data_IF_372393426308
#
_entry.id   IF_372393426308
#
_cell.length_a   1.000
_cell.length_b   1.000
_cell.length_c   1.000
_cell.angle_alpha   90.00
_cell.angle_beta   90.00
_cell.angle_gamma   90.00
#
_symmetry.space_group_name_H-M   'P 1'
#
loop_
_entity.id
_entity.type
_entity.pdbx_description
1 polymer ?
2 non-polymer ?
3 non-polymer ?
4 non-polymer ?
5 non-polymer ?
6 water ?
#
# COMPACT_ATOMS: atom_id res chain seq x y z
N UNK A 1 13.68 -13.86 2.72
CA UNK A 1 13.02 -13.60 1.39
C UNK A 1 12.39 -12.22 1.35
N UNK A 2 12.57 -11.49 0.24
CA UNK A 2 12.12 -10.07 0.13
C UNK A 2 11.11 -9.85 -0.99
N UNK A 3 10.03 -9.17 -0.63
CA UNK A 3 9.03 -8.71 -1.64
C UNK A 3 8.98 -7.18 -1.64
N UNK A 4 9.07 -6.55 -2.78
CA UNK A 4 8.83 -5.14 -2.90
C UNK A 4 7.32 -4.89 -3.11
N UNK A 5 6.77 -4.01 -2.30
CA UNK A 5 5.34 -3.67 -2.32
C UNK A 5 5.15 -2.23 -2.60
N UNK A 6 4.33 -1.97 -3.60
CA UNK A 6 4.05 -0.60 -4.04
C UNK A 6 2.58 -0.33 -3.82
N UNK A 7 2.25 0.74 -3.10
CA UNK A 7 0.88 1.04 -2.72
C UNK A 7 0.69 2.57 -2.72
N UNK A 8 -0.58 2.98 -2.72
CA UNK A 8 -1.03 4.39 -2.50
C UNK A 8 -2.17 4.24 -1.49
N UNK A 9 -2.19 5.02 -0.41
CA UNK A 9 -3.25 4.83 0.63
C UNK A 9 -4.66 5.12 0.09
N UNK A 10 -4.78 5.72 -1.09
CA UNK A 10 -6.15 5.89 -1.68
C UNK A 10 -6.76 4.59 -2.13
N UNK A 11 -5.94 3.51 -2.24
CA UNK A 11 -6.38 2.28 -2.92
C UNK A 11 -6.92 1.22 -2.00
N UNK A 12 -8.21 0.90 -2.16
CA UNK A 12 -8.76 -0.17 -1.30
C UNK A 12 -8.21 -1.55 -1.67
N UNK A 13 -7.84 -1.80 -2.93
CA UNK A 13 -7.19 -3.06 -3.24
C UNK A 13 -5.82 -3.12 -2.59
N UNK A 14 -5.18 -1.99 -2.37
CA UNK A 14 -3.92 -1.95 -1.63
C UNK A 14 -4.08 -2.23 -0.14
N UNK A 15 -5.24 -1.79 0.43
CA UNK A 15 -5.55 -2.03 1.80
C UNK A 15 -5.66 -3.54 1.95
N UNK A 16 -6.39 -4.20 1.04
CA UNK A 16 -6.55 -5.66 1.10
C UNK A 16 -5.17 -6.35 0.96
N UNK A 17 -4.39 -5.95 -0.04
CA UNK A 17 -3.05 -6.54 -0.23
C UNK A 17 -2.16 -6.34 0.98
N UNK A 18 -2.18 -5.15 1.57
CA UNK A 18 -1.35 -4.97 2.74
C UNK A 18 -1.76 -5.87 3.86
N UNK A 19 -3.05 -6.10 4.06
CA UNK A 19 -3.48 -7.01 5.16
C UNK A 19 -2.90 -8.39 4.91
N UNK A 20 -2.97 -8.89 3.66
CA UNK A 20 -2.56 -10.27 3.40
C UNK A 20 -1.06 -10.31 3.48
N UNK A 21 -0.32 -9.35 2.93
CA UNK A 21 1.13 -9.33 3.05
C UNK A 21 1.59 -9.24 4.49
N UNK A 22 0.92 -8.46 5.30
CA UNK A 22 1.33 -8.33 6.73
C UNK A 22 1.18 -9.64 7.42
N UNK A 23 0.12 -10.41 7.11
CA UNK A 23 -0.02 -11.75 7.71
C UNK A 23 1.07 -12.67 7.27
N UNK A 24 1.54 -12.55 6.03
CA UNK A 24 2.64 -13.40 5.57
C UNK A 24 3.89 -13.04 6.30
N UNK A 25 4.07 -11.76 6.54
CA UNK A 25 5.22 -11.32 7.30
C UNK A 25 5.17 -11.92 8.71
N UNK A 26 4.04 -11.76 9.39
CA UNK A 26 3.95 -12.18 10.78
C UNK A 26 3.87 -13.72 10.90
N UNK A 27 3.22 -14.40 9.96
CA UNK A 27 3.06 -15.86 10.03
C UNK A 27 4.24 -16.65 9.49
N UNK A 28 5.00 -16.06 8.55
CA UNK A 28 6.05 -16.80 7.82
C UNK A 28 7.40 -16.10 7.79
N UNK A 29 7.49 -14.93 8.42
CA UNK A 29 8.72 -14.13 8.39
C UNK A 29 9.11 -13.56 7.04
N UNK A 30 8.13 -13.39 6.14
CA UNK A 30 8.44 -12.73 4.86
C UNK A 30 8.87 -11.29 5.14
N UNK A 31 9.91 -10.82 4.44
CA UNK A 31 10.38 -9.43 4.54
C UNK A 31 9.72 -8.58 3.44
N UNK A 32 9.08 -7.47 3.84
CA UNK A 32 8.42 -6.58 2.85
C UNK A 32 9.20 -5.29 2.76
N UNK A 33 9.55 -4.88 1.55
CA UNK A 33 10.07 -3.56 1.31
C UNK A 33 8.89 -2.65 0.82
N UNK A 34 8.47 -1.71 1.67
CA UNK A 34 7.30 -0.85 1.37
C UNK A 34 7.65 0.36 0.54
N UNK A 35 6.81 0.70 -0.43
CA UNK A 35 7.01 1.85 -1.25
C UNK A 35 5.67 2.59 -1.42
N UNK A 36 5.54 3.75 -0.79
CA UNK A 36 4.33 4.60 -0.98
C UNK A 36 4.53 5.45 -2.21
N UNK A 37 3.62 5.35 -3.18
CA UNK A 37 3.80 6.08 -4.45
C UNK A 37 2.51 6.73 -4.90
N UNK A 38 2.65 7.65 -5.82
CA UNK A 38 1.51 8.43 -6.31
C UNK A 38 0.83 7.76 -7.48
N UNK A 39 -0.32 7.11 -7.23
CA UNK A 39 -0.99 6.43 -8.33
C UNK A 39 -1.29 7.37 -9.49
N UNK A 40 -1.65 8.62 -9.12
CA UNK A 40 -2.11 9.50 -10.18
C UNK A 40 -0.98 9.75 -11.11
N UNK A 41 0.21 9.93 -10.57
CA UNK A 41 1.35 10.16 -11.40
C UNK A 41 1.74 8.93 -12.23
N UNK A 42 1.70 7.73 -11.63
CA UNK A 42 2.03 6.57 -12.43
C UNK A 42 1.07 6.32 -13.60
N UNK A 43 -0.22 6.63 -13.38
CA UNK A 43 -1.20 6.46 -14.45
C UNK A 43 -0.93 7.42 -15.57
N UNK A 44 -0.66 8.69 -15.22
CA UNK A 44 -0.50 9.68 -16.29
C UNK A 44 0.77 9.35 -17.04
N UNK A 45 1.76 8.82 -16.32
CA UNK A 45 2.98 8.42 -16.99
C UNK A 45 2.77 7.40 -18.08
N UNK A 46 1.88 6.41 -17.93
CA UNK A 46 1.78 5.40 -18.98
C UNK A 46 0.67 5.70 -19.96
N UNK A 47 0.05 6.85 -19.79
CA UNK A 47 -1.00 7.31 -20.73
C UNK A 47 -2.42 6.96 -20.30
N UNK A 48 -2.57 6.53 -19.04
CA UNK A 48 -3.90 6.11 -18.56
C UNK A 48 -4.64 7.32 -18.05
N UNK A 49 -5.26 8.05 -18.99
CA UNK A 49 -5.85 9.33 -18.72
C UNK A 49 -7.35 9.33 -18.83
N UNK A 50 -7.95 8.18 -19.18
CA UNK A 50 -9.43 8.14 -19.27
C UNK A 50 -10.10 8.26 -17.91
N UNK A 51 -11.47 8.28 -17.87
CA UNK A 51 -12.13 8.29 -16.58
C UNK A 51 -11.66 7.07 -15.79
N UNK A 52 -11.40 7.31 -14.50
CA UNK A 52 -10.99 6.31 -13.50
C UNK A 52 -12.20 5.48 -13.17
N UNK A 53 -11.96 4.27 -12.70
CA UNK A 53 -13.06 3.46 -12.23
C UNK A 53 -13.84 4.12 -11.10
N UNK A 54 -13.18 4.99 -10.32
CA UNK A 54 -13.88 5.83 -9.31
C UNK A 54 -15.02 6.64 -9.89
N UNK A 55 -14.88 7.00 -11.14
CA UNK A 55 -15.84 7.95 -11.75
C UNK A 55 -16.85 7.26 -12.68
N UNK A 56 -16.89 5.91 -12.67
CA UNK A 56 -17.82 5.14 -13.51
C UNK A 56 -18.78 4.39 -12.62
N UNK A 57 -19.96 4.95 -12.37
CA UNK A 57 -20.80 4.49 -11.29
C UNK A 57 -21.13 3.02 -11.38
N UNK A 58 -21.54 2.56 -12.57
CA UNK A 58 -21.92 1.16 -12.69
C UNK A 58 -20.75 0.23 -12.34
N UNK A 59 -19.55 0.53 -12.79
CA UNK A 59 -18.37 -0.32 -12.43
C UNK A 59 -17.99 -0.17 -10.94
N UNK A 60 -18.00 1.09 -10.44
CA UNK A 60 -17.74 1.29 -9.02
C UNK A 60 -18.70 0.56 -8.12
N UNK A 61 -19.97 0.53 -8.52
CA UNK A 61 -20.94 -0.22 -7.75
C UNK A 61 -20.55 -1.69 -7.61
N UNK A 62 -20.09 -2.29 -8.72
CA UNK A 62 -19.59 -3.68 -8.64
C UNK A 62 -18.27 -3.76 -7.84
N UNK A 63 -17.36 -2.83 -8.07
CA UNK A 63 -16.08 -2.92 -7.34
C UNK A 63 -16.30 -2.86 -5.86
N UNK A 64 -17.28 -2.07 -5.42
CA UNK A 64 -17.62 -2.02 -3.99
C UNK A 64 -18.07 -3.39 -3.47
N UNK A 65 -18.81 -4.14 -4.30
CA UNK A 65 -19.22 -5.47 -3.96
C UNK A 65 -18.01 -6.41 -3.87
N UNK A 66 -17.12 -6.37 -4.89
CA UNK A 66 -15.90 -7.16 -4.91
C UNK A 66 -15.10 -6.88 -3.66
N UNK A 67 -14.92 -5.59 -3.34
CA UNK A 67 -14.17 -5.23 -2.12
C UNK A 67 -14.75 -5.82 -0.86
N UNK A 68 -16.08 -5.79 -0.73
CA UNK A 68 -16.68 -6.45 0.45
C UNK A 68 -16.49 -7.97 0.46
N UNK A 69 -16.53 -8.57 -0.72
CA UNK A 69 -16.30 -10.01 -0.78
C UNK A 69 -14.92 -10.33 -0.28
N UNK A 70 -13.90 -9.59 -0.68
CA UNK A 70 -12.58 -9.86 -0.19
C UNK A 70 -12.40 -9.53 1.29
N UNK A 71 -13.03 -8.45 1.72
CA UNK A 71 -12.89 -8.07 3.15
C UNK A 71 -13.49 -9.22 3.98
N UNK A 72 -14.59 -9.78 3.52
CA UNK A 72 -15.21 -10.93 4.25
C UNK A 72 -14.31 -12.14 4.24
N UNK A 73 -13.65 -12.44 3.10
CA UNK A 73 -12.70 -13.54 3.05
C UNK A 73 -11.59 -13.33 4.00
N UNK A 74 -11.13 -12.09 4.12
CA UNK A 74 -9.97 -11.80 4.98
C UNK A 74 -10.34 -11.56 6.45
N UNK A 75 -11.62 -11.44 6.75
CA UNK A 75 -12.09 -11.18 8.12
C UNK A 75 -11.84 -9.78 8.62
N UNK A 76 -11.91 -8.78 7.74
CA UNK A 76 -11.60 -7.43 8.15
C UNK A 76 -12.71 -6.49 7.66
N UNK A 77 -12.90 -5.30 8.29
CA UNK A 77 -13.86 -4.33 7.80
C UNK A 77 -13.26 -3.64 6.57
N UNK A 78 -14.13 -3.06 5.80
CA UNK A 78 -13.64 -2.18 4.73
C UNK A 78 -14.70 -1.15 4.62
N UNK A 79 -14.31 0.10 4.88
CA UNK A 79 -15.25 1.23 4.91
C UNK A 79 -14.69 2.36 4.05
N UNK A 80 -15.40 2.83 3.02
CA UNK A 80 -14.96 3.92 2.18
C UNK A 80 -14.82 5.20 2.98
N UNK A 81 -13.66 5.84 2.83
CA UNK A 81 -13.52 7.20 3.38
C UNK A 81 -14.22 8.21 2.48
N UNK A 82 -14.34 9.48 2.97
CA UNK A 82 -15.12 10.49 2.26
C UNK A 82 -14.39 11.03 1.05
N UNK A 83 -13.08 10.81 0.98
CA UNK A 83 -12.32 11.26 -0.15
C UNK A 83 -11.06 10.40 -0.32
N UNK A 84 -10.35 10.64 -1.41
CA UNK A 84 -9.16 9.85 -1.79
C UNK A 84 -7.90 10.70 -1.80
N UNK A 85 -7.87 11.73 -0.92
CA UNK A 85 -6.74 12.65 -0.88
C UNK A 85 -5.61 12.12 0.01
N UNK A 86 -4.88 11.17 -0.55
CA UNK A 86 -3.88 10.38 0.15
C UNK A 86 -2.49 10.97 0.11
N UNK A 87 -2.29 12.16 -0.47
CA UNK A 87 -0.91 12.63 -0.63
C UNK A 87 -0.18 12.81 0.68
N UNK A 88 -0.78 13.44 1.68
CA UNK A 88 -0.09 13.70 2.93
C UNK A 88 0.35 12.42 3.61
N UNK A 89 -0.59 11.44 3.72
CA UNK A 89 -0.23 10.22 4.38
C UNK A 89 0.77 9.38 3.58
N UNK A 90 0.68 9.44 2.26
CA UNK A 90 1.71 8.74 1.45
C UNK A 90 3.12 9.31 1.76
N UNK A 91 3.19 10.67 1.74
CA UNK A 91 4.46 11.32 2.07
C UNK A 91 4.93 10.94 3.48
N UNK A 92 3.98 10.84 4.41
CA UNK A 92 4.34 10.56 5.78
C UNK A 92 4.97 9.19 5.97
N UNK A 93 4.74 8.25 5.03
CA UNK A 93 5.42 6.97 5.10
C UNK A 93 6.94 7.18 5.19
N UNK A 94 7.46 8.18 4.52
CA UNK A 94 8.91 8.38 4.52
C UNK A 94 9.45 8.93 5.83
N UNK A 95 8.62 9.17 6.83
CA UNK A 95 9.16 9.46 8.17
C UNK A 95 9.53 8.16 8.88
N UNK A 96 9.02 7.00 8.49
CA UNK A 96 9.18 5.80 9.27
C UNK A 96 10.59 5.28 9.12
N UNK A 97 11.03 4.58 10.17
CA UNK A 97 12.46 4.17 10.23
C UNK A 97 12.65 2.76 9.72
N UNK A 98 12.96 1.83 10.62
CA UNK A 98 13.24 0.48 10.18
C UNK A 98 11.94 -0.27 9.99
N UNK A 99 12.08 -1.54 9.64
CA UNK A 99 11.02 -2.32 9.05
C UNK A 99 9.81 -2.39 9.94
N UNK A 100 9.99 -2.54 11.25
CA UNK A 100 8.83 -2.76 12.13
C UNK A 100 7.98 -1.50 12.09
N UNK A 101 8.66 -0.36 12.07
CA UNK A 101 7.95 0.93 12.23
C UNK A 101 7.37 1.34 10.87
N UNK A 102 8.03 0.93 9.79
CA UNK A 102 7.50 1.15 8.42
C UNK A 102 6.24 0.32 8.28
N UNK A 103 6.23 -0.96 8.63
CA UNK A 103 5.06 -1.75 8.57
C UNK A 103 4.00 -1.25 9.50
N UNK A 104 4.41 -0.80 10.71
CA UNK A 104 3.44 -0.31 11.66
C UNK A 104 2.72 0.93 11.12
N UNK A 105 3.49 1.84 10.54
CA UNK A 105 2.87 3.05 9.92
C UNK A 105 1.88 2.62 8.83
N UNK A 106 2.30 1.77 7.91
CA UNK A 106 1.44 1.39 6.81
C UNK A 106 0.19 0.72 7.39
N UNK A 107 0.32 -0.19 8.38
CA UNK A 107 -0.83 -0.82 8.95
C UNK A 107 -1.79 0.14 9.64
N UNK A 108 -1.24 1.02 10.45
CA UNK A 108 -2.12 1.92 11.18
C UNK A 108 -2.86 2.87 10.22
N UNK A 109 -2.17 3.37 9.18
CA UNK A 109 -2.81 4.31 8.28
C UNK A 109 -3.86 3.58 7.44
N UNK A 110 -3.52 2.37 6.91
CA UNK A 110 -4.51 1.68 6.11
C UNK A 110 -5.69 1.33 6.96
N UNK A 111 -5.47 0.91 8.22
CA UNK A 111 -6.61 0.51 9.05
C UNK A 111 -7.50 1.73 9.35
N UNK A 112 -6.86 2.88 9.56
CA UNK A 112 -7.65 4.11 9.80
C UNK A 112 -8.47 4.49 8.57
N UNK A 113 -7.83 4.57 7.39
CA UNK A 113 -8.50 5.08 6.19
C UNK A 113 -9.49 4.07 5.61
N UNK A 114 -9.12 2.80 5.48
CA UNK A 114 -9.96 1.86 4.81
C UNK A 114 -10.61 0.88 5.78
N UNK A 115 -10.06 0.69 6.96
CA UNK A 115 -10.73 -0.13 7.98
C UNK A 115 -11.83 0.64 8.67
N UNK A 116 -11.57 1.90 8.99
CA UNK A 116 -12.54 2.80 9.65
C UNK A 116 -13.17 3.86 8.78
N UNK A 117 -12.68 4.06 7.58
CA UNK A 117 -13.26 5.08 6.75
C UNK A 117 -12.88 6.51 7.12
N UNK A 118 -11.74 6.69 7.79
CA UNK A 118 -11.29 8.03 8.15
C UNK A 118 -10.70 8.76 6.92
N UNK A 119 -11.10 10.00 6.62
CA UNK A 119 -10.62 10.65 5.47
C UNK A 119 -9.10 10.78 5.56
N UNK A 120 -8.38 10.49 4.47
CA UNK A 120 -6.94 10.50 4.58
C UNK A 120 -6.32 11.90 4.71
N UNK A 121 -7.09 12.95 4.39
CA UNK A 121 -6.67 14.30 4.58
C UNK A 121 -7.25 14.93 5.83
N UNK A 122 -7.83 14.11 6.75
CA UNK A 122 -8.25 14.66 8.04
C UNK A 122 -7.10 15.42 8.69
N UNK A 123 -7.33 16.65 9.18
CA UNK A 123 -6.24 17.48 9.63
C UNK A 123 -5.57 16.91 10.89
N UNK A 124 -6.34 16.19 11.70
CA UNK A 124 -5.81 15.59 12.90
C UNK A 124 -5.23 14.22 12.67
N UNK A 125 -5.34 13.65 11.48
CA UNK A 125 -4.82 12.27 11.33
C UNK A 125 -3.30 12.12 11.56
N UNK A 126 -2.45 13.08 11.14
CA UNK A 126 -1.06 12.93 11.51
C UNK A 126 -0.89 12.84 13.03
N UNK A 127 -1.60 13.62 13.83
CA UNK A 127 -1.45 13.54 15.28
C UNK A 127 -1.94 12.21 15.83
N UNK A 128 -3.08 11.73 15.29
CA UNK A 128 -3.62 10.46 15.77
C UNK A 128 -2.64 9.38 15.48
N UNK A 129 -2.08 9.37 14.27
CA UNK A 129 -1.10 8.30 13.90
C UNK A 129 0.18 8.43 14.75
N UNK A 130 0.64 9.67 14.96
CA UNK A 130 1.82 9.87 15.84
C UNK A 130 1.59 9.27 17.19
N UNK A 131 0.43 9.49 17.79
CA UNK A 131 0.14 9.02 19.14
C UNK A 131 0.24 7.52 19.13
N UNK A 132 -0.32 6.85 18.12
CA UNK A 132 -0.26 5.41 18.02
C UNK A 132 1.15 4.84 17.91
N UNK A 133 1.99 5.52 17.15
CA UNK A 133 3.31 5.02 16.84
C UNK A 133 4.37 5.47 17.85
N UNK A 134 4.02 6.37 18.75
CA UNK A 134 5.05 6.91 19.65
C UNK A 134 5.95 7.93 19.02
N UNK A 135 5.46 8.69 18.03
CA UNK A 135 6.20 9.69 17.36
C UNK A 135 5.91 11.06 17.92
N UNK A 136 6.81 12.01 17.67
CA UNK A 136 6.65 13.40 18.02
C UNK A 136 5.76 14.09 17.00
N UNK A 137 4.55 14.41 17.45
CA UNK A 137 3.57 14.93 16.53
C UNK A 137 4.06 16.13 15.77
N UNK A 138 4.66 17.08 16.49
CA UNK A 138 5.10 18.30 15.82
C UNK A 138 6.23 17.97 14.77
N UNK A 139 7.15 17.09 15.12
CA UNK A 139 8.21 16.75 14.18
C UNK A 139 7.58 16.08 12.98
N UNK A 140 6.59 15.19 13.15
CA UNK A 140 5.97 14.51 12.00
C UNK A 140 5.26 15.51 11.13
N UNK A 141 4.50 16.39 11.75
CA UNK A 141 3.73 17.32 10.97
C UNK A 141 4.68 18.26 10.18
N UNK A 142 5.81 18.65 10.82
CA UNK A 142 6.78 19.45 10.10
C UNK A 142 7.36 18.67 8.94
N UNK A 143 7.69 17.40 9.16
CA UNK A 143 8.18 16.55 8.07
C UNK A 143 7.20 16.53 6.88
N UNK A 144 5.91 16.35 7.18
CA UNK A 144 4.87 16.28 6.08
C UNK A 144 4.89 17.46 5.15
N UNK A 145 5.22 18.64 5.64
CA UNK A 145 5.13 19.80 4.73
C UNK A 145 6.53 20.15 4.20
N UNK A 146 7.55 19.38 4.56
CA UNK A 146 8.93 19.76 4.18
C UNK A 146 9.22 19.39 2.74
N UNK A 147 10.18 20.12 2.17
CA UNK A 147 10.62 19.82 0.84
C UNK A 147 11.26 18.47 0.72
N UNK A 148 12.06 18.01 1.67
CA UNK A 148 12.74 16.75 1.62
C UNK A 148 11.77 15.56 1.58
N UNK A 149 10.65 15.68 2.29
CA UNK A 149 9.59 14.69 2.28
C UNK A 149 8.97 14.53 0.92
N UNK A 150 8.58 15.65 0.27
CA UNK A 150 8.02 15.57 -1.09
C UNK A 150 9.04 15.01 -2.03
N UNK A 151 10.31 15.37 -1.87
CA UNK A 151 11.30 14.86 -2.79
C UNK A 151 11.45 13.38 -2.69
N UNK A 152 11.42 12.83 -1.49
CA UNK A 152 11.54 11.43 -1.32
C UNK A 152 10.34 10.72 -1.94
N UNK A 153 9.14 11.23 -1.74
CA UNK A 153 7.96 10.65 -2.35
C UNK A 153 8.05 10.71 -3.88
N UNK A 154 8.45 11.85 -4.45
CA UNK A 154 8.63 11.95 -5.88
C UNK A 154 9.69 11.01 -6.42
N UNK A 155 10.81 10.88 -5.72
CA UNK A 155 11.89 9.94 -6.07
C UNK A 155 11.34 8.53 -6.15
N UNK A 156 10.57 8.10 -5.15
CA UNK A 156 10.06 6.72 -5.16
C UNK A 156 9.01 6.47 -6.22
N UNK A 157 8.22 7.50 -6.50
CA UNK A 157 7.19 7.40 -7.56
C UNK A 157 7.89 7.20 -8.88
N UNK A 158 8.93 8.03 -9.10
CA UNK A 158 9.70 7.93 -10.35
C UNK A 158 10.39 6.60 -10.49
N UNK A 159 11.00 6.10 -9.42
CA UNK A 159 11.63 4.80 -9.50
C UNK A 159 10.62 3.71 -9.83
N UNK A 160 9.42 3.80 -9.23
CA UNK A 160 8.39 2.79 -9.55
C UNK A 160 7.99 2.85 -11.04
N UNK A 161 7.82 4.03 -11.61
CA UNK A 161 7.53 4.18 -13.03
C UNK A 161 8.66 3.54 -13.86
N UNK A 162 9.92 3.81 -13.48
CA UNK A 162 11.08 3.16 -14.21
C UNK A 162 11.03 1.68 -14.16
N UNK A 163 10.44 1.14 -13.10
CA UNK A 163 10.28 -0.30 -12.91
C UNK A 163 9.06 -0.92 -13.61
N UNK A 164 8.33 -0.06 -14.31
CA UNK A 164 7.18 -0.49 -15.12
C UNK A 164 5.94 -0.71 -14.27
N UNK A 165 5.93 -0.13 -13.07
CA UNK A 165 4.71 -0.16 -12.22
C UNK A 165 3.73 0.83 -12.84
N UNK A 166 2.48 0.33 -13.09
CA UNK A 166 1.40 1.18 -13.67
C UNK A 166 0.20 1.35 -12.71
N UNK A 167 0.20 0.61 -11.60
CA UNK A 167 -0.95 0.67 -10.68
C UNK A 167 -0.55 0.16 -9.33
N UNK A 168 -1.55 0.10 -8.46
CA UNK A 168 -1.31 -0.42 -7.11
C UNK A 168 -2.47 -1.32 -6.75
N UNK A 169 -2.27 -2.31 -5.90
CA UNK A 169 -0.99 -2.74 -5.29
C UNK A 169 -0.16 -3.50 -6.31
N UNK A 170 1.16 -3.28 -6.26
CA UNK A 170 2.08 -3.98 -7.17
C UNK A 170 3.13 -4.63 -6.27
N UNK A 171 3.48 -5.87 -6.60
CA UNK A 171 4.42 -6.68 -5.78
C UNK A 171 5.48 -7.21 -6.72
N UNK A 172 6.77 -7.24 -6.29
CA UNK A 172 7.83 -7.90 -7.09
C UNK A 172 8.47 -8.91 -6.18
N UNK A 173 8.84 -10.01 -6.81
CA UNK A 173 9.77 -11.02 -6.26
C UNK A 173 10.75 -11.29 -7.39
N UNK A 174 12.02 -10.93 -7.20
CA UNK A 174 12.97 -11.21 -8.26
C UNK A 174 12.58 -10.37 -9.44
N UNK A 175 12.49 -10.98 -10.62
CA UNK A 175 12.09 -10.25 -11.84
C UNK A 175 10.56 -10.31 -12.12
N UNK A 176 9.82 -10.94 -11.23
CA UNK A 176 8.35 -11.14 -11.50
C UNK A 176 7.64 -10.07 -10.73
N UNK A 177 6.69 -9.54 -11.46
CA UNK A 177 5.78 -8.40 -11.02
C UNK A 177 4.36 -8.92 -11.10
N UNK A 178 3.60 -8.74 -10.02
CA UNK A 178 2.13 -8.98 -10.01
C UNK A 178 1.43 -7.72 -9.59
N UNK A 179 0.29 -7.50 -10.24
CA UNK A 179 -0.53 -6.36 -9.89
C UNK A 179 -1.87 -6.85 -9.40
N UNK A 180 -2.24 -6.44 -8.20
CA UNK A 180 -3.53 -6.76 -7.63
C UNK A 180 -3.47 -7.60 -6.37
N UNK A 181 -4.39 -7.33 -5.43
CA UNK A 181 -4.57 -8.24 -4.30
C UNK A 181 -4.93 -9.60 -4.80
N UNK A 182 -5.63 -9.68 -5.91
CA UNK A 182 -6.07 -10.96 -6.47
C UNK A 182 -4.98 -11.65 -7.29
N UNK A 183 -3.74 -11.21 -7.16
CA UNK A 183 -2.61 -12.00 -7.70
C UNK A 183 -1.64 -12.40 -6.59
N UNK A 184 -1.98 -12.11 -5.34
CA UNK A 184 -1.10 -12.50 -4.25
C UNK A 184 -1.00 -14.00 -4.21
N UNK A 185 -1.96 -14.74 -4.72
CA UNK A 185 -1.83 -16.22 -4.66
C UNK A 185 -0.68 -16.63 -5.55
N UNK A 186 -0.39 -15.86 -6.61
CA UNK A 186 0.73 -16.26 -7.45
C UNK A 186 2.04 -15.91 -6.82
N UNK A 187 2.12 -14.79 -6.12
CA UNK A 187 3.32 -14.44 -5.39
C UNK A 187 3.54 -15.51 -4.31
N UNK A 188 2.49 -16.00 -3.67
CA UNK A 188 2.65 -16.94 -2.59
C UNK A 188 3.17 -18.22 -3.23
N UNK A 189 2.68 -18.62 -4.39
CA UNK A 189 3.18 -19.84 -4.99
C UNK A 189 4.66 -19.70 -5.39
N UNK A 190 5.10 -18.58 -5.89
CA UNK A 190 6.49 -18.37 -6.24
C UNK A 190 7.34 -18.42 -4.97
N UNK A 191 6.86 -17.87 -3.87
CA UNK A 191 7.63 -17.90 -2.64
C UNK A 191 7.80 -19.32 -2.20
N UNK A 192 6.72 -20.12 -2.26
CA UNK A 192 6.79 -21.53 -1.87
C UNK A 192 7.78 -22.25 -2.74
N UNK A 193 7.78 -22.04 -4.04
CA UNK A 193 8.75 -22.74 -4.91
C UNK A 193 10.15 -22.41 -4.45
N UNK A 194 10.42 -21.17 -4.04
CA UNK A 194 11.77 -20.76 -3.59
C UNK A 194 12.09 -21.35 -2.22
N UNK A 195 11.09 -21.44 -1.34
CA UNK A 195 11.25 -22.10 -0.06
C UNK A 195 11.67 -23.56 -0.28
N UNK A 196 11.04 -24.25 -1.22
CA UNK A 196 11.34 -25.67 -1.50
C UNK A 196 12.73 -25.87 -2.09
N UNK A 197 13.14 -25.03 -3.04
CA UNK A 197 14.47 -25.10 -3.62
C UNK A 197 15.50 -24.87 -2.55
N UNK A 198 15.29 -23.85 -1.74
CA UNK A 198 16.27 -23.51 -0.73
C UNK A 198 16.41 -24.61 0.33
N UNK A 199 15.33 -25.33 0.56
CA UNK A 199 15.30 -26.46 1.52
C UNK A 199 15.75 -27.77 0.87
N UNK A 200 16.07 -27.73 -0.42
CA UNK A 200 16.51 -28.93 -1.17
C UNK A 200 15.41 -29.98 -1.30
N UNK A 201 14.18 -29.51 -1.46
CA UNK A 201 13.02 -30.37 -1.63
C UNK A 201 12.73 -30.44 -3.11
N UNK A 202 13.31 -29.47 -3.82
CA UNK A 202 13.21 -29.31 -5.25
C UNK A 202 14.57 -28.85 -5.75
N UNK A 203 14.94 -29.23 -6.98
CA UNK A 203 16.18 -28.76 -7.58
C UNK A 203 16.07 -27.25 -7.79
#
# INVERSE_FOLDING_TARGET
MIVDFYFDFLSPFSYLANQRLSKLAQDYGLTIRYNAIDLARVKIAIGNVGPSNRDLKVKLDYLKVDLQRWAQLYGIPLVFPANYNSRRMNIGFYYSGAEAQAAAYVNVVFNAVWGEGIAPDLESLPALVSEKLGWDRSAFEHFLSSNAATERYDEQTHAAIERKVFGVPTMFLGDEMWWGNDRLFMLESAMGRLCRQNADLSS
#
